data_IF_108890041123
#
_entry.id   IF_108890041123
#
_cell.length_a   1.000
_cell.length_b   1.000
_cell.length_c   1.000
_cell.angle_alpha   90.00
_cell.angle_beta   90.00
_cell.angle_gamma   90.00
#
_symmetry.space_group_name_H-M   'P 1'
#
loop_
_entity.id
_entity.type
_entity.pdbx_description
1 polymer ?
#
# COMPACT_ATOMS: atom_id res chain seq x y z
N UNK A 1 2.82 -65.12 -16.35
CA UNK A 1 1.55 -64.11 -15.58
C UNK A 1 2.01 -62.70 -15.23
N UNK A 2 2.99 -61.89 -15.60
CA UNK A 2 3.82 -60.85 -14.67
C UNK A 2 4.07 -59.95 -15.78
N UNK A 3 4.59 -60.19 -17.30
CA UNK A 3 4.79 -58.87 -17.96
C UNK A 3 3.43 -57.84 -17.91
N UNK A 4 1.85 -58.09 -17.95
CA UNK A 4 1.13 -57.22 -17.83
C UNK A 4 0.92 -56.26 -16.61
N UNK A 5 1.12 -57.48 -15.44
CA UNK A 5 1.41 -56.26 -14.42
C UNK A 5 2.60 -55.13 -13.86
N UNK A 6 3.79 -55.56 -14.04
CA UNK A 6 4.67 -54.61 -14.94
C UNK A 6 4.27 -53.33 -15.19
N UNK A 7 3.58 -53.47 -16.60
CA UNK A 7 3.26 -52.22 -17.72
C UNK A 7 2.01 -51.60 -16.43
N UNK A 8 1.50 -51.99 -16.06
CA UNK A 8 0.43 -51.62 -15.44
C UNK A 8 0.79 -50.60 -14.48
N UNK A 9 1.57 -51.01 -13.71
CA UNK A 9 2.17 -49.95 -12.13
C UNK A 9 3.32 -48.71 -13.15
N UNK A 10 4.02 -49.21 -13.94
CA UNK A 10 4.24 -48.35 -14.39
C UNK A 10 3.80 -47.03 -15.26
N UNK A 11 2.63 -47.52 -16.05
CA UNK A 11 1.58 -46.60 -16.36
C UNK A 11 0.73 -46.01 -15.35
N UNK A 12 0.46 -46.25 -14.28
CA UNK A 12 -0.21 -45.76 -12.65
C UNK A 12 0.78 -44.91 -12.22
N UNK A 13 2.12 -45.36 -12.34
CA UNK A 13 3.45 -44.36 -11.68
C UNK A 13 3.68 -43.39 -11.97
N UNK A 14 3.67 -43.38 -13.43
CA UNK A 14 3.41 -42.32 -14.83
C UNK A 14 2.41 -41.19 -14.47
N UNK A 15 1.08 -41.87 -14.12
CA UNK A 15 -0.35 -40.85 -14.39
C UNK A 15 -0.23 -39.97 -12.86
N UNK A 16 0.54 -40.41 -11.56
CA UNK A 16 0.55 -40.26 -10.35
C UNK A 16 1.83 -38.91 -10.24
N UNK A 17 2.84 -39.01 -10.73
CA UNK A 17 3.66 -37.82 -11.16
C UNK A 17 2.80 -37.25 -11.82
N UNK A 18 2.85 -37.44 -13.41
CA UNK A 18 2.15 -36.46 -13.58
C UNK A 18 1.26 -35.24 -13.11
N UNK A 19 0.22 -36.06 -12.49
CA UNK A 19 -1.11 -35.63 -11.59
C UNK A 19 -0.49 -34.76 -10.48
N UNK A 20 0.44 -35.28 -9.51
CA UNK A 20 1.03 -34.38 -8.50
C UNK A 20 1.80 -33.46 -8.94
N UNK A 21 2.60 -33.27 -9.91
CA UNK A 21 3.11 -32.73 -10.93
C UNK A 21 2.38 -30.77 -10.99
N UNK A 22 0.82 -31.95 -11.52
CA UNK A 22 -0.45 -30.57 -11.79
C UNK A 22 -0.74 -30.11 -10.81
N UNK A 23 -1.09 -30.69 -9.95
CA UNK A 23 -1.45 -30.11 -8.23
C UNK A 23 -0.52 -29.18 -7.48
N UNK A 24 0.85 -29.61 -7.48
CA UNK A 24 1.89 -28.80 -6.86
C UNK A 24 1.27 -27.20 -8.16
N UNK A 25 1.71 -27.72 -9.23
CA UNK A 25 1.65 -26.16 -10.05
C UNK A 25 0.22 -25.23 -10.04
N UNK A 26 -0.90 -25.96 -9.82
CA UNK A 26 -2.05 -25.25 -9.57
C UNK A 26 -1.80 -24.31 -8.12
N UNK A 27 -1.35 -25.30 -7.07
CA UNK A 27 -1.06 -24.32 -5.79
C UNK A 27 -0.01 -23.57 -5.69
N UNK A 28 0.86 -23.87 -6.49
CA UNK A 28 1.65 -22.38 -6.64
C UNK A 28 1.22 -21.79 -7.19
N UNK A 29 0.89 -21.62 -8.61
CA UNK A 29 -0.07 -20.63 -9.07
C UNK A 29 -1.14 -19.58 -8.84
N UNK A 30 -2.10 -20.31 -7.86
CA UNK A 30 -2.73 -20.02 -6.83
C UNK A 30 -1.92 -19.14 -5.92
N UNK A 31 -0.59 -19.31 -4.88
CA UNK A 31 -0.28 -18.74 -3.93
C UNK A 31 0.58 -18.04 -4.51
N UNK A 32 1.37 -18.02 -5.42
CA UNK A 32 1.29 -16.58 -6.82
C UNK A 32 0.23 -15.57 -6.25
N UNK A 33 -0.65 -15.97 -7.03
CA UNK A 33 -1.93 -14.63 -7.27
C UNK A 33 -2.26 -14.36 -5.93
N UNK A 34 -2.62 -15.57 -4.98
CA UNK A 34 -2.87 -14.10 -3.52
C UNK A 34 -1.70 -13.82 -3.09
N UNK A 35 -0.64 -14.20 -3.00
CA UNK A 35 0.52 -12.92 -2.43
C UNK A 35 0.62 -11.78 -3.87
N UNK A 36 0.67 -12.08 -4.59
CA UNK A 36 0.22 -10.89 -5.47
C UNK A 36 -1.05 -9.89 -4.62
N UNK A 37 -1.42 -10.21 -5.14
CA UNK A 37 -3.41 -9.68 -4.45
C UNK A 37 -2.56 -8.58 -2.94
N UNK A 38 -2.21 -9.72 -1.88
CA UNK A 38 -2.19 -9.22 -0.85
C UNK A 38 -1.13 -8.49 -0.08
N UNK A 39 0.24 -8.72 -0.89
CA UNK A 39 1.65 -8.30 -1.84
C UNK A 39 1.80 -6.92 -1.78
N UNK A 40 1.07 -6.34 -2.52
CA UNK A 40 0.84 -5.26 -3.10
C UNK A 40 0.64 -3.69 -2.42
N UNK A 41 1.38 -3.06 -1.92
CA UNK A 41 1.90 -1.35 -1.22
C UNK A 41 2.11 -0.82 -2.38
N UNK A 42 1.52 -0.98 -3.51
CA UNK A 42 1.99 -0.44 -5.19
C UNK A 42 1.76 1.11 -4.54
N UNK A 43 0.82 1.05 -3.32
CA UNK A 43 0.74 2.72 -3.09
C UNK A 43 1.95 3.58 -3.08
N UNK A 44 2.13 4.57 -3.35
CA UNK A 44 2.96 5.31 -3.37
C UNK A 44 3.16 6.93 -2.67
N UNK A 45 4.05 7.13 -2.20
CA UNK A 45 3.33 8.72 -1.60
C UNK A 45 5.00 9.29 -0.69
N UNK A 46 5.09 10.25 -0.34
CA UNK A 46 5.80 10.98 0.71
C UNK A 46 4.92 12.09 1.33
N UNK A 47 6.11 12.37 2.12
CA UNK A 47 5.27 13.78 3.32
C UNK A 47 6.61 14.65 2.88
N UNK A 48 6.13 15.73 2.01
CA UNK A 48 7.20 16.76 1.53
C UNK A 48 7.69 17.82 2.58
N UNK A 49 6.40 18.12 3.56
CA UNK A 49 6.55 18.87 4.86
C UNK A 49 5.73 18.56 5.90
N UNK A 50 6.63 19.10 7.32
CA UNK A 50 5.89 18.57 8.51
C UNK A 50 6.58 19.67 9.15
N UNK A 51 5.40 20.70 9.80
CA UNK A 51 5.83 21.46 10.86
C UNK A 51 4.75 21.59 11.71
N UNK A 52 4.73 23.06 12.56
CA UNK A 52 3.71 23.60 13.16
C UNK A 52 2.40 24.32 12.71
N UNK A 53 2.03 24.27 11.72
CA UNK A 53 1.20 25.03 10.91
C UNK A 53 0.69 24.03 9.83
N UNK A 54 1.71 23.01 9.23
CA UNK A 54 0.75 22.46 8.38
C UNK A 54 1.93 21.24 8.11
N UNK A 55 1.42 20.08 7.41
CA UNK A 55 1.67 18.81 7.05
C UNK A 55 1.42 18.54 5.28
N UNK A 56 2.28 18.46 4.54
CA UNK A 56 2.19 18.42 3.04
C UNK A 56 2.33 17.18 2.52
N UNK A 57 2.34 16.77 1.14
CA UNK A 57 3.03 15.66 0.49
C UNK A 57 1.83 14.64 -0.43
N UNK A 58 1.60 14.22 -0.67
CA UNK A 58 1.25 13.27 -2.34
C UNK A 58 1.18 11.66 -1.84
N UNK A 59 -0.01 11.15 -1.78
CA UNK A 59 -0.20 9.62 -2.14
C UNK A 59 -1.19 8.95 -3.36
N UNK A 60 -0.50 8.64 -4.03
CA UNK A 60 -0.97 7.82 -5.20
C UNK A 60 -0.98 6.31 -5.22
N UNK A 61 -2.17 5.78 -6.04
CA UNK A 61 -2.40 4.88 -5.77
C UNK A 61 -2.55 3.74 -7.45
N UNK A 62 -1.43 2.97 -8.29
CA UNK A 62 -1.56 2.60 -9.44
C UNK A 62 -2.54 1.62 -9.84
N UNK A 63 -3.21 0.81 -8.49
CA UNK A 63 -4.39 0.32 -8.92
C UNK A 63 -6.03 1.17 -9.18
N UNK A 64 -5.89 2.89 -8.57
CA UNK A 64 -6.92 3.38 -9.19
C UNK A 64 -6.52 4.89 -9.46
N UNK A 65 -5.60 4.63 -11.02
CA UNK A 65 -5.01 6.10 -11.03
C UNK A 65 -5.91 7.49 -11.13
N UNK A 66 -6.92 7.53 -11.19
CA UNK A 66 -8.13 8.21 -11.54
C UNK A 66 -8.26 8.73 -10.02
N UNK A 67 -8.25 8.14 -8.89
CA UNK A 67 -9.26 8.27 -7.64
C UNK A 67 -7.97 8.87 -6.43
N UNK A 68 -8.16 9.90 -6.15
CA UNK A 68 -7.76 10.56 -4.65
C UNK A 68 -8.23 9.65 -3.32
N UNK A 69 -6.90 9.56 -3.38
CA UNK A 69 -6.90 8.91 -1.91
C UNK A 69 -7.75 9.81 -0.46
N UNK A 70 -8.36 8.87 0.23
CA UNK A 70 -8.11 9.23 1.46
C UNK A 70 -7.13 9.22 2.35
N UNK A 71 -6.49 10.17 3.10
CA UNK A 71 -5.17 10.23 3.94
C UNK A 71 -5.41 10.84 5.01
N UNK A 72 -4.77 10.27 6.14
CA UNK A 72 -4.81 10.01 8.30
C UNK A 72 -3.47 10.72 8.46
N UNK A 73 -3.53 11.76 9.11
CA UNK A 73 -2.58 12.29 9.98
C UNK A 73 -2.52 11.94 11.26
N UNK A 74 -1.03 11.40 11.71
CA UNK A 74 -1.18 11.29 12.80
C UNK A 74 -0.04 12.28 13.51
N UNK A 75 -0.25 12.69 14.95
CA UNK A 75 1.08 13.64 15.67
C UNK A 75 1.41 12.66 16.64
N UNK A 76 2.15 12.06 17.29
CA UNK A 76 3.01 11.44 18.02
C UNK A 76 1.78 10.41 18.47
N UNK A 77 2.09 9.39 17.52
CA UNK A 77 0.44 8.40 17.36
C UNK A 77 -0.54 8.60 17.59
N UNK A 78 -1.02 9.88 18.13
CA UNK A 78 -2.49 10.22 18.09
C UNK A 78 -3.06 10.87 17.07
N UNK A 79 -4.24 10.11 16.30
CA UNK A 79 -4.83 10.75 15.14
C UNK A 79 -5.61 12.53 15.29
N UNK A 80 -4.69 12.74 14.45
CA UNK A 80 -5.35 14.31 14.15
C UNK A 80 -6.73 14.28 13.46
N UNK A 81 -6.43 14.44 11.66
CA UNK A 81 -7.41 14.26 10.93
C UNK A 81 -7.22 13.48 9.39
N UNK A 82 -8.37 13.40 9.14
CA UNK A 82 -8.50 12.47 7.43
C UNK A 82 -8.54 13.85 6.34
N UNK A 83 -8.08 13.57 5.16
CA UNK A 83 -7.94 14.82 4.15
C UNK A 83 -8.08 14.10 2.50
N UNK A 84 -8.46 14.23 1.84
CA UNK A 84 -8.36 13.68 0.78
C UNK A 84 -7.15 14.39 -0.15
N UNK A 85 -6.27 13.07 -0.75
CA UNK A 85 -5.70 13.65 -1.73
C UNK A 85 -5.89 14.39 -2.97
N UNK A 86 -6.44 14.95 -3.15
CA UNK A 86 -7.03 15.65 -4.51
C UNK A 86 -6.11 16.74 -4.83
N UNK A 87 -5.14 17.70 -4.09
CA UNK A 87 -4.72 18.17 -4.75
C UNK A 87 -3.90 18.64 -6.00
N UNK A 88 -3.50 19.70 -6.70
CA UNK A 88 -2.86 19.52 -7.92
C UNK A 88 -1.10 19.53 -7.73
N UNK A 89 -0.42 18.66 -8.54
CA UNK A 89 0.74 18.14 -8.48
C UNK A 89 1.20 17.80 -9.70
N UNK A 90 1.42 19.03 -10.61
CA UNK A 90 1.47 18.83 -11.95
C UNK A 90 2.96 18.55 -12.16
N UNK A 91 3.99 18.73 -10.84
CA UNK A 91 5.60 17.85 -10.84
C UNK A 91 5.10 16.61 -11.01
N UNK A 92 4.38 16.08 -10.34
CA UNK A 92 4.94 14.28 -10.47
C UNK A 92 4.19 13.97 -11.66
N UNK A 93 3.82 14.48 -12.41
CA UNK A 93 3.37 13.83 -13.91
C UNK A 93 4.27 14.41 -15.01
N UNK A 94 4.96 15.80 -14.69
CA UNK A 94 6.13 15.75 -15.50
C UNK A 94 7.37 15.18 -15.08
N UNK A 95 7.32 14.94 -13.83
CA UNK A 95 8.47 13.39 -13.70
C UNK A 95 8.19 11.88 -14.06
N UNK A 96 6.87 11.65 -14.27
CA UNK A 96 6.15 10.28 -15.01
C UNK A 96 6.25 9.36 -13.41
N UNK A 97 5.78 10.45 -12.44
CA UNK A 97 5.46 9.42 -11.10
C UNK A 97 4.22 8.96 -11.15
N UNK A 98 2.89 9.49 -11.53
CA UNK A 98 1.93 9.56 -11.91
C UNK A 98 1.24 10.16 -13.00
N UNK A 99 0.47 9.49 -13.65
CA UNK A 99 -0.52 9.67 -15.24
C UNK A 99 -1.67 10.86 -14.60
N UNK A 100 -1.85 11.56 -13.55
CA UNK A 100 -2.72 12.91 -13.38
C UNK A 100 -1.97 13.70 -12.43
N UNK A 101 -2.32 14.73 -12.20
CA UNK A 101 -1.97 15.40 -11.32
C UNK A 101 -2.76 15.87 -10.09
N UNK A 102 -4.05 15.01 -9.37
CA UNK A 102 -4.90 15.37 -8.64
C UNK A 102 -4.41 14.07 -7.48
N UNK A 103 -3.12 14.27 -6.93
CA UNK A 103 -2.48 13.36 -5.86
C UNK A 103 -1.94 14.26 -4.42
N UNK A 104 -2.17 15.48 -4.43
CA UNK A 104 -0.96 16.08 -3.24
C UNK A 104 -2.17 16.01 -2.24
N UNK A 105 -1.95 16.21 -0.83
CA UNK A 105 -2.84 16.65 0.22
C UNK A 105 -2.30 17.82 0.79
N UNK A 106 -2.86 18.23 2.15
CA UNK A 106 -2.49 18.83 3.00
C UNK A 106 -3.25 19.12 3.85
N UNK A 107 -2.40 18.88 5.41
CA UNK A 107 -3.13 19.19 6.59
C UNK A 107 -2.77 20.88 7.18
N UNK A 108 -3.22 21.22 7.12
CA UNK A 108 -3.89 22.49 8.21
C UNK A 108 -3.48 22.19 9.60
N UNK A 109 -2.78 22.93 10.43
CA UNK A 109 -2.47 22.43 11.84
C UNK A 109 -2.94 23.74 12.58
N UNK A 110 -3.04 25.19 11.87
CA UNK A 110 -3.36 26.36 12.46
C UNK A 110 -4.53 25.79 14.06
N UNK A 111 -5.66 24.99 13.62
CA UNK A 111 -6.60 24.85 14.79
C UNK A 111 -5.95 23.58 15.95
N UNK A 112 -4.74 23.07 15.64
CA UNK A 112 -4.15 22.24 16.52
C UNK A 112 -3.45 22.65 17.79
N UNK A 113 -3.45 22.55 18.88
CA UNK A 113 -3.19 22.93 19.90
C UNK A 113 -2.29 21.79 20.10
N UNK A 114 -0.89 22.24 19.97
CA UNK A 114 0.14 20.82 20.42
C UNK A 114 1.75 22.14 21.25
N UNK A 115 1.85 21.15 22.11
CA UNK A 115 2.46 22.08 23.01
C UNK A 115 3.91 22.08 22.43
N UNK A 116 5.17 23.41 22.78
CA UNK A 116 6.03 23.93 22.64
C UNK A 116 7.24 22.41 22.68
N UNK A 117 7.67 21.95 21.50
CA UNK A 117 8.41 20.83 22.28
C UNK A 117 8.95 19.98 20.52
N UNK A 118 9.70 18.70 20.74
CA UNK A 118 9.64 17.95 19.34
C UNK A 118 8.90 17.11 19.31
N UNK A 119 7.86 17.20 17.95
CA UNK A 119 6.88 16.13 17.62
C UNK A 119 7.19 15.48 16.43
N UNK A 120 6.28 14.48 16.27
CA UNK A 120 6.66 13.20 15.17
C UNK A 120 5.43 13.10 14.01
N UNK A 121 4.98 13.78 13.15
CA UNK A 121 4.11 13.42 11.67
C UNK A 121 4.70 11.86 10.79
N UNK A 122 3.14 11.49 11.09
CA UNK A 122 3.12 10.04 10.04
C UNK A 122 1.66 10.50 9.70
N UNK A 123 1.84 10.31 8.38
CA UNK A 123 0.73 10.16 7.42
C UNK A 123 0.31 8.81 6.84
N UNK A 124 -0.58 8.21 6.81
CA UNK A 124 -1.26 6.67 6.21
C UNK A 124 -2.19 7.12 5.52
N UNK A 125 -2.08 6.44 4.11
CA UNK A 125 -3.22 6.24 3.37
C UNK A 125 -4.47 5.30 3.44
N UNK A 126 -5.38 5.35 3.50
CA UNK A 126 -6.48 4.68 3.67
C UNK A 126 -6.67 4.03 2.30
N UNK A 127 -7.05 2.31 2.41
CA UNK A 127 -6.78 1.66 1.07
C UNK A 127 -8.09 0.79 1.32
N UNK A 128 -8.83 0.42 0.38
CA UNK A 128 -10.47 -0.31 0.51
C UNK A 128 -9.45 -1.79 0.32
N UNK A 129 -9.47 -3.01 1.43
CA UNK A 129 -8.83 -3.96 1.18
C UNK A 129 -9.93 -5.02 0.66
N UNK A 130 -9.82 -6.00 0.41
CA UNK A 130 -11.03 -7.35 0.12
C UNK A 130 -11.72 -7.38 0.91
N UNK A 131 -13.19 -7.14 0.70
CA UNK A 131 -14.46 -7.06 1.79
C UNK A 131 -14.98 -6.28 2.28
N UNK A 132 -14.90 -5.29 3.66
CA UNK A 132 -15.27 -4.41 4.37
C UNK A 132 -14.41 -3.41 4.64
N UNK A 133 -13.12 -4.61 5.34
CA UNK A 133 -11.79 -4.00 5.74
C UNK A 133 -10.99 -2.88 5.03
N UNK A 134 -10.43 -2.01 6.14
CA UNK A 134 -9.64 -0.39 4.97
C UNK A 134 -8.36 -0.87 5.98
N UNK A 135 -7.14 -1.13 5.21
CA UNK A 135 -5.85 -0.50 5.35
C UNK A 135 -5.43 0.56 5.32
N UNK A 136 -4.78 1.08 6.30
CA UNK A 136 -3.53 2.05 6.58
C UNK A 136 -2.08 1.76 6.07
N UNK A 137 -1.82 2.40 5.03
CA UNK A 137 -0.52 2.13 4.88
C UNK A 137 0.47 3.37 5.09
N UNK A 138 1.71 2.79 5.56
CA UNK A 138 2.13 4.55 5.97
C UNK A 138 2.84 5.37 4.56
N UNK A 139 3.08 6.33 4.82
CA UNK A 139 3.80 7.07 3.34
C UNK A 139 4.64 7.38 3.53
N UNK A 140 5.51 7.18 5.15
CA UNK A 140 6.75 7.62 5.32
C UNK A 140 7.13 5.99 6.00
N UNK A 141 8.67 5.50 5.90
CA UNK A 141 9.35 4.04 6.85
C UNK A 141 9.18 4.75 8.16
N UNK A 142 9.24 5.88 8.49
CA UNK A 142 9.31 6.41 9.70
C UNK A 142 8.13 7.97 9.94
N UNK A 143 8.21 8.39 11.16
CA UNK A 143 7.33 9.62 11.61
C UNK A 143 8.51 11.11 10.92
N UNK A 144 7.74 12.01 10.58
CA UNK A 144 9.41 12.44 10.30
C UNK A 144 8.92 14.14 11.42
N UNK A 145 9.95 14.37 12.10
CA UNK A 145 10.17 15.15 13.38
C UNK A 145 9.92 16.35 12.51
N UNK A 146 9.08 17.32 13.41
CA UNK A 146 9.40 18.36 13.35
C UNK A 146 9.46 19.10 15.15
N UNK A 147 9.45 20.74 14.81
CA UNK A 147 9.06 21.36 16.19
C UNK A 147 8.60 22.39 16.33
N UNK A 148 7.60 22.49 17.63
CA UNK A 148 6.64 23.91 17.80
C UNK A 148 7.62 24.47 18.80
N UNK A 149 7.82 26.02 18.53
CA UNK A 149 7.89 27.39 19.08
C UNK A 149 6.60 27.54 19.91
N UNK A 150 6.99 28.14 20.73
CA UNK A 150 6.30 28.92 22.23
C UNK A 150 5.87 30.27 21.14
#
# INVERSE_FOLDING_TARGET
MNNTSENLATKLLRAVLAKTGLEVAFVCVVATVAAFHNASPLLRGAIDAAGQTHVAGWAYDPLTPKSALEVQLFIDDRFVRTVRADQARPDLVKADVTPTAAHGFSFELTDVSLSPGKHAAQVYALRNAAGRNKALIPLSKEPIPFAVSR
#
